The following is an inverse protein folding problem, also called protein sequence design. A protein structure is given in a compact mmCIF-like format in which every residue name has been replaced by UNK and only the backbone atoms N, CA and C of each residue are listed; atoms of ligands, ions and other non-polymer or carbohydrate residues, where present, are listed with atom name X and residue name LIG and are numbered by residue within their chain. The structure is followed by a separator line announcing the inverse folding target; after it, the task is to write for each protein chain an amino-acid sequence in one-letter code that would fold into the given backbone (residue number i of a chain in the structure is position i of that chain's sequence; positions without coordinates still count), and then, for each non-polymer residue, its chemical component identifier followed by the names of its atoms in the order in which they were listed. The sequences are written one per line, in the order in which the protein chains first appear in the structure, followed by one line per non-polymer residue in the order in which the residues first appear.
data_IF_527643587753
#
_entry.id   IF_527643587753
#
_cell.length_a   1.000
_cell.length_b   1.000
_cell.length_c   1.000
_cell.angle_alpha   90.00
_cell.angle_beta   90.00
_cell.angle_gamma   90.00
#
_symmetry.space_group_name_H-M   'P 1'
#
loop_
_entity.id
_entity.type
_entity.pdbx_description
1 polymer ?
#
# COMPACT_ATOMS: atom_id res chain seq x y z
N UNK A 1 44.54 -3.31 -0.72
CA UNK A 1 43.57 -3.30 0.10
C UNK A 1 41.98 -3.43 -1.10
N UNK A 2 41.69 -5.06 -0.34
CA UNK A 2 40.43 -5.03 -1.08
C UNK A 2 39.21 -4.60 -0.71
N UNK A 3 38.85 -3.44 -1.55
CA UNK A 3 37.48 -2.77 -0.83
C UNK A 3 35.96 -4.27 -0.73
N UNK A 4 36.20 -5.46 -0.36
CA UNK A 4 35.12 -6.06 -0.75
C UNK A 4 33.61 -5.48 -0.36
N UNK A 5 32.92 -4.89 -1.13
CA UNK A 5 31.35 -4.43 -0.79
C UNK A 5 30.49 -6.21 -1.10
N UNK A 6 30.33 -6.17 0.08
CA UNK A 6 29.54 -7.07 0.96
C UNK A 6 27.95 -6.74 0.01
N UNK A 7 27.50 -7.69 -1.25
CA UNK A 7 26.83 -7.23 -1.99
C UNK A 7 25.59 -7.85 -1.06
N UNK A 8 25.07 -7.24 0.02
CA UNK A 8 23.84 -7.89 1.32
C UNK A 8 22.72 -8.46 -0.11
N UNK A 9 22.54 -9.36 -0.21
CA UNK A 9 21.28 -9.69 -0.76
C UNK A 9 20.36 -9.32 -0.75
N UNK A 10 19.64 -8.26 -1.23
CA UNK A 10 18.73 -7.28 -1.27
C UNK A 10 17.25 -8.54 -1.47
N UNK A 11 16.98 -9.44 -0.40
CA UNK A 11 15.77 -10.07 -0.66
C UNK A 11 14.42 -9.33 -0.83
N UNK A 12 14.38 -9.32 -1.70
CA UNK A 12 12.98 -8.77 -2.79
C UNK A 12 12.01 -8.50 -1.55
N UNK A 13 11.04 -7.58 -0.57
CA UNK A 13 10.09 -8.35 -0.15
C UNK A 13 8.86 -8.70 -1.08
N UNK A 14 8.69 -10.04 -0.29
CA UNK A 14 7.17 -10.81 -1.19
C UNK A 14 6.01 -9.83 -0.84
N UNK A 15 4.74 -10.47 -0.95
CA UNK A 15 3.87 -9.91 -1.08
C UNK A 15 3.26 -9.60 0.36
N UNK A 16 3.16 -10.71 1.33
CA UNK A 16 3.16 -11.03 2.35
C UNK A 16 3.75 -10.05 3.63
N UNK A 17 4.75 -10.35 2.92
CA UNK A 17 5.85 -8.90 3.78
C UNK A 17 5.04 -7.97 4.00
N UNK A 18 5.14 -7.32 2.24
CA UNK A 18 4.95 -6.09 2.10
C UNK A 18 3.74 -5.61 2.44
N UNK A 19 2.25 -6.57 2.86
CA UNK A 19 0.87 -6.66 3.49
C UNK A 19 1.09 -6.24 5.31
N UNK A 20 2.08 -6.86 5.46
CA UNK A 20 2.45 -6.65 6.85
C UNK A 20 2.98 -4.99 7.59
N UNK A 21 4.12 -4.94 6.20
CA UNK A 21 4.54 -3.86 6.48
C UNK A 21 3.84 -2.11 6.08
N UNK A 22 2.49 -2.46 5.12
CA UNK A 22 1.35 -1.73 5.06
C UNK A 22 0.70 -1.49 6.39
N UNK A 23 0.02 -2.96 6.68
CA UNK A 23 -0.62 -2.79 7.94
C UNK A 23 -0.26 -2.07 8.96
N UNK A 24 1.21 -2.12 9.80
CA UNK A 24 1.59 -1.54 10.52
C UNK A 24 1.57 -0.02 10.27
N UNK A 25 2.09 0.06 9.01
CA UNK A 25 2.12 1.73 8.48
C UNK A 25 0.40 2.39 8.76
N UNK A 26 -0.69 2.16 8.44
CA UNK A 26 -2.05 1.97 8.32
C UNK A 26 -2.48 2.18 9.85
N UNK A 27 -1.89 1.59 10.80
CA UNK A 27 -2.52 1.29 11.81
C UNK A 27 -2.13 2.53 13.03
N UNK A 28 -0.78 3.19 12.40
CA UNK A 28 -0.27 4.45 12.98
C UNK A 28 -1.04 5.36 12.52
N UNK A 29 -1.67 5.50 11.22
CA UNK A 29 -1.77 6.89 9.96
C UNK A 29 -3.43 7.02 10.10
N UNK A 30 -3.94 5.96 10.41
CA UNK A 30 -5.71 5.79 9.88
C UNK A 30 -6.38 5.54 10.87
N UNK A 31 -7.00 6.32 11.83
CA UNK A 31 -7.88 6.63 12.73
C UNK A 31 -9.19 5.24 12.67
N UNK A 32 -9.08 4.86 14.32
CA UNK A 32 -9.98 3.89 13.84
C UNK A 32 -9.44 2.70 13.21
N UNK A 33 -8.10 2.38 12.75
CA UNK A 33 -7.91 1.08 12.11
C UNK A 33 -8.74 -0.11 12.83
N UNK A 34 -7.94 -0.15 13.98
CA UNK A 34 -8.21 -1.39 14.87
C UNK A 34 -10.04 -1.81 15.11
N UNK A 35 -10.53 -0.63 16.02
CA UNK A 35 -11.89 -0.54 15.90
C UNK A 35 -12.76 -0.92 14.73
N UNK A 36 -12.10 -0.47 13.68
CA UNK A 36 -13.29 -0.55 12.67
C UNK A 36 -12.31 -1.76 11.54
N UNK A 37 -11.78 -2.78 12.48
CA UNK A 37 -11.03 -3.99 11.82
C UNK A 37 -10.49 -3.72 10.21
N UNK A 38 -9.77 -3.13 9.70
CA UNK A 38 -9.93 -2.12 8.26
C UNK A 38 -9.26 -4.27 8.27
N UNK A 39 -8.88 -3.94 6.25
CA UNK A 39 -8.61 -5.06 5.63
C UNK A 39 -7.79 -4.60 4.49
N UNK A 40 -6.34 -4.51 4.47
CA UNK A 40 -5.47 -4.49 2.97
C UNK A 40 -6.15 -5.86 1.85
N UNK A 41 -5.89 -5.19 1.01
CA UNK A 41 -5.81 -6.15 -0.35
C UNK A 41 -4.99 -5.66 -1.25
N UNK A 42 -4.46 -6.00 -2.52
CA UNK A 42 -4.09 -5.72 -3.19
C UNK A 42 -4.76 -4.74 -4.08
N UNK A 43 -4.34 -3.47 -4.55
CA UNK A 43 -5.51 -2.86 -5.19
C UNK A 43 -4.58 -3.18 -6.59
N UNK A 44 -6.19 -3.55 -7.50
CA UNK A 44 -5.26 -3.91 -9.21
C UNK A 44 -5.86 -2.92 -10.00
N UNK A 45 -6.27 -1.96 -9.14
CA UNK A 45 -6.58 -0.69 -10.30
C UNK A 45 -5.41 0.09 -11.01
N UNK A 46 -4.31 0.25 -9.90
CA UNK A 46 -3.05 0.95 -9.79
C UNK A 46 -1.74 0.10 -10.00
N UNK A 47 -0.83 0.41 -10.69
CA UNK A 47 0.17 -0.08 -10.84
C UNK A 47 1.42 0.86 -10.47
N UNK A 48 2.30 0.05 -9.59
CA UNK A 48 3.62 0.86 -9.77
C UNK A 48 4.94 0.07 -9.91
N UNK A 49 5.42 0.46 -10.37
CA UNK A 49 6.61 -0.73 -10.85
C UNK A 49 7.71 -0.70 -9.83
N UNK A 50 8.07 -1.67 -9.28
CA UNK A 50 8.75 -2.29 -7.69
C UNK A 50 8.48 -1.94 -6.99
N UNK A 51 6.77 -2.00 -6.90
CA UNK A 51 6.22 -2.02 -5.78
C UNK A 51 4.86 -2.86 -5.31
N UNK A 52 4.56 -3.04 -4.55
CA UNK A 52 3.26 -3.54 -3.95
C UNK A 52 2.01 -2.14 -3.61
N UNK A 53 0.77 -2.72 -3.81
CA UNK A 53 -0.23 -1.22 -4.02
C UNK A 53 -1.26 -2.20 -3.18
N UNK A 54 -1.52 -1.26 -1.71
CA UNK A 54 -2.61 -2.19 -0.81
C UNK A 54 -3.66 -0.62 -1.05
N UNK A 55 -4.68 -1.22 -1.36
CA UNK A 55 -6.05 -0.51 -1.07
C UNK A 55 -6.78 -1.14 0.45
N UNK A 56 -7.33 -0.67 1.41
CA UNK A 56 -7.83 -0.62 2.83
C UNK A 56 -9.23 -0.40 2.76
N UNK A 57 -10.07 -1.08 3.59
CA UNK A 57 -11.22 -1.17 3.47
C UNK A 57 -11.69 -1.80 5.03
N UNK A 58 -12.42 -0.44 5.46
CA UNK A 58 -13.52 -1.68 7.27
C UNK A 58 -13.96 -2.54 7.02
N UNK A 59 -14.15 -3.73 8.18
CA UNK A 59 -14.84 -4.57 8.25
C UNK A 59 -15.79 -4.75 9.39
N UNK A 60 -15.90 -3.52 9.78
CA UNK A 60 -17.00 -3.11 10.99
C UNK A 60 -17.59 -1.80 10.46
N UNK A 61 -19.07 -1.62 10.22
CA UNK A 61 -19.86 -0.98 9.75
C UNK A 61 -19.30 0.75 11.15
N UNK A 62 -19.82 1.96 10.60
CA UNK A 62 -19.48 3.26 11.44
C UNK A 62 -21.39 3.11 12.14
N UNK A 63 -21.20 4.46 12.89
CA UNK A 63 -22.42 4.71 13.81
C UNK A 63 -23.87 4.31 13.46
N UNK A 64 -23.19 4.63 12.05
CA UNK A 64 -24.42 4.87 10.36
C UNK A 64 -24.45 3.79 9.54
N UNK A 65 -23.71 2.84 9.92
CA UNK A 65 -24.10 1.49 9.34
C UNK A 65 -23.20 1.46 8.01
N UNK A 66 -22.12 2.20 7.72
CA UNK A 66 -21.46 2.45 6.67
C UNK A 66 -20.15 1.88 6.54
N UNK A 67 -20.11 1.01 5.45
CA UNK A 67 -18.74 0.16 5.50
C UNK A 67 -17.51 0.87 4.54
N UNK A 68 -17.95 2.42 4.18
CA UNK A 68 -17.51 3.26 3.51
C UNK A 68 -16.51 4.06 4.12
N UNK A 69 -15.46 4.40 3.67
CA UNK A 69 -14.56 5.81 4.51
C UNK A 69 -13.85 6.02 2.78
N UNK A 70 -14.90 7.70 2.74
CA UNK A 70 -14.59 8.41 1.73
C UNK A 70 -13.07 8.75 1.72
N UNK A 71 -12.23 8.84 0.86
CA UNK A 71 -11.15 9.79 0.44
C UNK A 71 -9.99 8.61 0.79
N UNK A 72 -10.05 7.61 1.44
CA UNK A 72 -9.09 6.43 0.71
C UNK A 72 -8.08 6.61 0.01
N UNK A 73 -6.74 6.83 0.00
CA UNK A 73 -6.06 6.44 -0.87
C UNK A 73 -5.33 5.14 -0.52
N UNK A 74 -4.64 4.68 -1.63
CA UNK A 74 -3.86 3.48 -1.38
C UNK A 74 -2.36 3.40 -0.81
N UNK A 75 -2.00 2.35 -0.22
CA UNK A 75 -0.96 2.87 0.14
C UNK A 75 0.81 1.65 -0.98
N UNK A 76 1.56 2.40 -1.51
CA UNK A 76 2.16 1.97 -2.12
C UNK A 76 3.47 1.52 -0.80
N UNK A 77 3.70 0.43 -0.82
CA UNK A 77 5.15 -0.40 -0.77
C UNK A 77 6.08 -0.87 -1.18
N UNK A 78 7.17 -0.02 -0.94
CA UNK A 78 8.94 -0.14 -1.87
C UNK A 78 9.07 -1.36 -1.84
N UNK A 79 9.23 -2.52 -2.84
CA UNK A 79 9.54 -4.10 -2.39
C UNK A 79 11.12 -4.14 -2.26
N UNK A 80 12.12 -3.09 -2.17
CA UNK A 80 13.14 -3.54 -2.20
C UNK A 80 13.79 -3.09 -0.29
N UNK A 81 13.11 -1.94 -0.24
CA UNK A 81 13.26 -1.08 0.85
C UNK A 81 12.15 -1.26 2.12
N UNK A 82 10.96 -1.75 1.73
CA UNK A 82 9.74 -1.86 2.64
C UNK A 82 8.86 -0.10 2.94
N UNK A 83 9.49 0.98 2.21
CA UNK A 83 8.82 2.20 2.47
C UNK A 83 7.65 2.03 1.78
N UNK A 84 7.13 2.66 2.68
CA UNK A 84 5.38 2.54 2.79
C UNK A 84 4.90 4.21 2.59
N UNK A 85 4.42 4.83 2.00
CA UNK A 85 3.76 5.55 1.42
C UNK A 85 2.18 5.56 1.03
N UNK A 86 1.21 6.65 1.48
CA UNK A 86 0.42 6.65 0.82
C UNK A 86 -0.05 7.44 -0.61
N UNK A 87 -0.70 6.84 -1.46
CA UNK A 87 -0.74 7.89 -3.02
C UNK A 87 -0.79 9.41 -2.54
N UNK A 88 -0.40 10.42 -3.31
CA UNK A 88 -0.49 11.87 -2.86
C UNK A 88 -1.64 12.46 -3.19
N UNK A 89 -2.85 12.22 -3.24
CA UNK A 89 -3.98 12.47 -3.46
C UNK A 89 -4.91 12.17 -4.54
N UNK A 90 -5.50 12.99 -5.38
CA UNK A 90 -6.38 12.10 -6.30
C UNK A 90 -6.06 12.00 -7.62
N UNK A 91 -4.86 13.21 -8.05
CA UNK A 91 -4.44 13.59 -8.99
C UNK A 91 -3.24 12.24 -9.17
N UNK A 92 -2.59 12.14 -8.36
CA UNK A 92 -1.33 10.78 -8.34
C UNK A 92 -2.20 9.38 -8.55
N UNK A 93 -3.28 9.08 -7.75
CA UNK A 93 -4.29 7.76 -8.03
C UNK A 93 -4.57 7.55 -9.24
N UNK A 94 -5.32 8.74 -9.97
CA UNK A 94 -5.57 8.63 -11.48
C UNK A 94 -4.23 8.70 -12.51
N UNK A 95 -2.94 9.54 -11.96
CA UNK A 95 -2.37 8.68 -13.20
C UNK A 95 -1.96 7.44 -12.95
N UNK A 96 -1.31 7.36 -12.06
CA UNK A 96 -0.67 5.53 -11.60
C UNK A 96 -1.99 4.78 -12.13
N UNK A 97 -3.62 5.06 -12.06
CA UNK A 97 -4.66 3.95 -12.50
C UNK A 97 -4.68 4.14 -14.05
N UNK A 98 -4.18 5.14 -15.15
CA UNK A 98 -4.41 5.23 -15.93
C UNK A 98 -3.17 4.61 -16.93
N UNK A 99 -1.99 5.04 -15.72
CA UNK A 99 -0.62 4.52 -16.61
C UNK A 99 -0.64 2.45 -16.21
N UNK A 100 -1.28 2.05 -15.57
CA UNK A 100 -1.52 0.44 -15.68
C UNK A 100 -2.18 0.44 -16.06
N UNK A 101 -3.37 0.64 -17.03
CA UNK A 101 -4.13 0.63 -18.61
C UNK A 101 -3.09 0.09 -19.70
N UNK A 102 -3.38 -1.15 -20.46
CA UNK A 102 -2.53 -0.85 -21.74
C UNK A 102 -3.03 -0.30 -22.68
N UNK A 103 -1.97 0.06 -23.29
CA UNK A 103 -2.38 1.25 -24.51
C UNK A 103 -3.07 0.53 -25.48
N UNK A 104 -3.94 0.89 -26.09
CA UNK A 104 -4.52 0.07 -27.50
C UNK A 104 -3.89 0.90 -28.54
#
# INVERSE_FOLDING_TARGET
MVVSQERKRMVSMDQESARLAADAYCRERVRGWDERAYRLRIDETVAVEGAYVFGYLPTVPDARGRLRVGGNLPVIVDRETGACRFVAGVTEYFALRDAAKPQD
#
